data_IF_681369261171
#
_entry.id   IF_681369261171
#
_cell.length_a   1.000
_cell.length_b   1.000
_cell.length_c   1.000
_cell.angle_alpha   90.00
_cell.angle_beta   90.00
_cell.angle_gamma   90.00
#
_symmetry.space_group_name_H-M   'P 1'
#
loop_
_entity.id
_entity.type
_entity.pdbx_description
1 polymer ?
#
# COMPACT_ATOMS: atom_id res chain seq x y z
N UNK A 1 -23.72 72.42 -41.95
CA UNK A 1 -24.39 70.90 -41.32
C UNK A 1 -23.50 70.39 -40.27
N UNK A 2 -23.58 70.36 -38.94
CA UNK A 2 -23.61 68.89 -38.38
C UNK A 2 -21.96 68.72 -38.08
N UNK A 3 -21.18 68.97 -37.45
CA UNK A 3 -20.06 67.56 -37.26
C UNK A 3 -20.06 66.53 -35.79
N UNK A 4 -20.05 65.82 -35.82
CA UNK A 4 -20.43 64.21 -35.46
C UNK A 4 -19.68 64.35 -34.11
N UNK A 5 -19.78 63.54 -33.19
CA UNK A 5 -18.84 63.25 -32.04
C UNK A 5 -17.44 62.45 -31.38
N UNK A 6 -16.58 63.08 -31.05
CA UNK A 6 -15.41 62.44 -30.92
C UNK A 6 -15.84 61.40 -30.09
N UNK A 7 -15.09 59.52 -29.95
CA UNK A 7 -14.75 58.66 -29.29
C UNK A 7 -13.93 58.90 -28.21
N UNK A 8 -14.86 58.74 -26.86
CA UNK A 8 -14.20 59.08 -25.47
C UNK A 8 -13.94 57.90 -25.49
N UNK A 9 -12.44 57.12 -25.68
CA UNK A 9 -11.68 56.06 -24.73
C UNK A 9 -11.84 56.04 -23.42
N UNK A 10 -13.07 55.31 -23.31
CA UNK A 10 -13.27 54.69 -21.95
C UNK A 10 -12.49 53.26 -21.85
N UNK A 11 -12.31 53.48 -20.92
CA UNK A 11 -10.76 52.47 -20.71
C UNK A 11 -11.10 51.81 -19.56
N UNK A 12 -12.33 50.88 -20.06
CA UNK A 12 -12.49 49.80 -18.59
C UNK A 12 -11.73 49.08 -18.05
N UNK A 13 -10.81 49.33 -17.18
CA UNK A 13 -10.14 48.66 -16.71
C UNK A 13 -11.16 47.14 -16.39
N UNK A 14 -10.40 46.00 -16.70
CA UNK A 14 -10.96 45.17 -16.27
C UNK A 14 -10.04 44.47 -15.53
N UNK A 15 -10.19 44.80 -14.29
CA UNK A 15 -9.36 43.95 -12.89
C UNK A 15 -9.81 42.36 -12.99
N UNK A 16 -9.53 41.69 -13.70
CA UNK A 16 -9.48 40.13 -13.99
C UNK A 16 -8.52 40.30 -12.49
N UNK A 17 -9.62 40.20 -11.39
CA UNK A 17 -8.66 39.37 -10.19
C UNK A 17 -8.66 37.88 -10.77
N UNK A 18 -7.78 37.49 -11.32
CA UNK A 18 -7.73 36.16 -11.45
C UNK A 18 -7.52 35.38 -10.23
N UNK A 19 -8.21 34.41 -10.10
CA UNK A 19 -8.91 33.29 -9.10
C UNK A 19 -7.31 32.74 -9.30
N UNK A 20 -6.15 32.98 -8.58
CA UNK A 20 -5.05 31.93 -8.67
C UNK A 20 -6.00 30.18 -8.16
N UNK A 21 -5.94 29.61 -8.96
CA UNK A 21 -6.44 27.81 -8.63
C UNK A 21 -5.82 27.60 -7.28
N UNK A 22 -6.18 27.40 -6.30
CA UNK A 22 -5.11 26.56 -5.21
C UNK A 22 -4.32 25.75 -6.05
N UNK A 23 -3.40 25.61 -5.48
CA UNK A 23 -2.67 23.79 -6.15
C UNK A 23 -3.20 22.77 -5.52
N UNK A 24 -3.83 22.15 -6.44
CA UNK A 24 -4.17 21.01 -6.43
C UNK A 24 -3.10 19.98 -5.82
N UNK A 25 -3.31 19.46 -4.84
CA UNK A 25 -1.83 19.11 -4.05
C UNK A 25 -1.35 17.73 -4.97
N UNK A 26 0.24 18.45 -5.53
CA UNK A 26 0.65 17.32 -6.76
C UNK A 26 0.50 15.81 -6.09
N UNK A 27 -0.06 15.34 -7.27
CA UNK A 27 -0.69 13.71 -6.79
C UNK A 27 0.78 13.24 -7.46
N UNK A 28 1.28 12.49 -6.28
CA UNK A 28 2.42 12.04 -5.98
C UNK A 28 1.91 10.14 -5.19
N UNK A 29 2.24 9.29 -6.32
CA UNK A 29 1.68 8.24 -6.33
C UNK A 29 2.51 7.23 -5.39
N UNK A 30 2.82 6.75 -4.53
CA UNK A 30 3.87 5.60 -4.00
C UNK A 30 4.43 4.56 -4.55
N UNK A 31 4.19 4.05 -5.60
CA UNK A 31 3.99 2.72 -6.18
C UNK A 31 4.16 2.88 -7.76
N UNK A 32 4.77 2.38 -8.10
CA UNK A 32 5.23 2.60 -9.82
C UNK A 32 4.90 1.24 -10.86
N UNK A 33 3.91 1.21 -11.28
CA UNK A 33 2.89 2.11 -12.02
C UNK A 33 1.91 2.41 -10.34
N UNK A 34 1.39 3.05 -10.34
CA UNK A 34 -0.20 4.02 -9.32
C UNK A 34 -0.81 2.56 -8.90
N UNK A 35 -0.79 2.26 -7.39
CA UNK A 35 -1.55 1.16 -6.98
C UNK A 35 -3.23 0.95 -6.99
N UNK A 36 -4.00 2.63 -7.42
CA UNK A 36 -5.06 2.59 -7.17
C UNK A 36 -5.16 2.62 -9.02
N UNK A 37 -4.17 2.55 -9.49
CA UNK A 37 -4.73 2.48 -11.43
C UNK A 37 -4.71 0.84 -11.85
N UNK A 38 -3.79 0.24 -10.99
CA UNK A 38 -3.19 -0.85 -11.41
C UNK A 38 -4.19 -2.49 -10.53
N UNK A 39 -4.33 -2.17 -9.43
CA UNK A 39 -5.00 -2.94 -8.61
C UNK A 39 -6.23 -3.93 -8.76
N UNK A 40 -6.42 -5.37 -9.71
CA UNK A 40 -6.84 -6.15 -10.43
C UNK A 40 -8.11 -6.22 -9.36
N UNK A 41 -9.32 -4.88 -9.68
CA UNK A 41 -10.78 -4.79 -9.40
C UNK A 41 -11.66 -5.42 -10.41
N UNK A 42 -12.59 -6.14 -10.29
CA UNK A 42 -13.95 -5.56 -10.71
C UNK A 42 -15.38 -5.35 -9.87
N UNK A 43 -16.05 -5.16 -10.89
CA UNK A 43 -17.38 -5.21 -9.73
C UNK A 43 -18.55 -6.52 -10.30
N UNK A 44 -19.14 -7.36 -9.58
CA UNK A 44 -19.69 -8.63 -9.54
C UNK A 44 -21.06 -8.56 -8.43
N UNK A 45 -22.17 -8.67 -8.93
CA UNK A 45 -23.14 -8.12 -8.21
C UNK A 45 -23.12 -6.83 -7.22
N UNK A 46 -22.91 -5.78 -7.68
CA UNK A 46 -22.38 -4.80 -7.13
C UNK A 46 -21.82 -4.38 -5.94
N UNK A 47 -20.91 -5.76 -5.75
CA UNK A 47 -19.90 -5.97 -4.98
C UNK A 47 -18.17 -5.58 -5.81
N UNK A 48 -17.40 -5.34 -5.21
CA UNK A 48 -16.09 -4.96 -5.08
C UNK A 48 -15.33 -6.57 -5.11
N UNK A 49 -14.65 -6.70 -6.07
CA UNK A 49 -13.94 -7.84 -5.97
C UNK A 49 -13.04 -7.94 -6.55
N UNK A 50 -11.68 -8.98 -5.65
CA UNK A 50 -10.49 -8.90 -6.15
C UNK A 50 -10.27 -10.25 -7.80
N UNK A 51 -10.11 -9.59 -9.19
CA UNK A 51 -9.58 -10.03 -10.39
C UNK A 51 -8.75 -11.07 -10.62
N UNK A 52 -7.85 -11.11 -10.01
CA UNK A 52 -6.50 -12.03 -9.82
C UNK A 52 -5.74 -12.49 -8.58
N UNK A 53 -5.48 -13.47 -8.19
CA UNK A 53 -4.78 -13.40 -7.18
C UNK A 53 -3.91 -12.78 -6.73
N UNK A 54 -3.33 -12.00 -5.60
CA UNK A 54 -2.59 -10.97 -5.31
C UNK A 54 -2.06 -11.30 -4.35
N UNK A 55 -0.30 -11.09 -3.86
CA UNK A 55 0.37 -11.51 -2.79
C UNK A 55 0.32 -9.72 -2.21
N UNK A 56 -0.52 -9.64 -1.00
CA UNK A 56 -0.77 -8.91 0.07
C UNK A 56 0.39 -8.55 1.14
N UNK A 57 0.95 -9.55 1.38
CA UNK A 57 1.95 -9.60 2.03
C UNK A 57 2.68 -10.97 2.09
N UNK A 58 3.84 -11.35 2.68
CA UNK A 58 5.01 -12.02 2.53
C UNK A 58 4.04 -13.39 2.23
N UNK A 59 3.55 -13.91 3.18
CA UNK A 59 2.25 -14.83 3.81
C UNK A 59 1.24 -14.66 3.20
N UNK A 60 0.57 -13.83 2.50
CA UNK A 60 -0.62 -13.61 2.26
C UNK A 60 -0.74 -13.19 0.95
N UNK A 61 -1.62 -14.18 0.71
CA UNK A 61 -2.19 -14.18 -0.74
C UNK A 61 -3.97 -13.97 -0.61
N UNK A 62 -4.27 -12.87 -1.97
CA UNK A 62 -5.68 -12.78 -1.41
C UNK A 62 -6.16 -12.94 -2.46
N UNK A 63 -7.04 -14.05 -2.76
CA UNK A 63 -7.38 -14.56 -3.99
C UNK A 63 -8.29 -14.30 -4.94
N UNK A 64 -8.64 -14.42 -5.89
CA UNK A 64 -9.21 -13.84 -7.12
C UNK A 64 -10.62 -14.55 -6.36
N UNK A 65 -11.98 -13.84 -6.69
CA UNK A 65 -12.94 -13.52 -6.07
C UNK A 65 -13.16 -13.41 -4.73
N UNK A 66 -12.60 -12.87 -4.37
CA UNK A 66 -12.43 -12.51 -2.68
C UNK A 66 -13.25 -10.46 -2.73
N UNK A 67 -13.98 -10.39 -2.06
CA UNK A 67 -15.26 -9.38 -2.07
C UNK A 67 -14.57 -8.23 -0.91
N UNK A 68 -14.41 -7.10 -1.06
CA UNK A 68 -13.98 -5.88 -0.52
C UNK A 68 -14.94 -5.05 0.00
N UNK A 69 -14.62 -4.14 1.26
CA UNK A 69 -15.38 -3.54 1.79
C UNK A 69 -14.95 -2.18 1.11
N UNK A 70 -13.80 -2.19 1.69
CA UNK A 70 -12.80 -0.48 1.79
C UNK A 70 -11.26 -0.72 2.06
N UNK A 71 -10.74 0.16 1.93
CA UNK A 71 -9.49 0.07 2.51
C UNK A 71 -9.36 1.55 3.29
N UNK A 72 -8.40 1.74 4.13
CA UNK A 72 -8.91 3.04 5.28
C UNK A 72 -7.11 2.61 5.78
N UNK A 73 -6.75 4.32 5.98
CA UNK A 73 -5.40 4.05 6.49
C UNK A 73 -5.34 4.27 8.11
N UNK A 74 -5.28 3.28 9.40
CA UNK A 74 -5.67 3.64 10.73
C UNK A 74 -4.96 4.82 10.96
N UNK A 75 -5.64 5.44 12.36
CA UNK A 75 -5.14 6.57 12.84
C UNK A 75 -3.70 6.09 13.49
N UNK A 76 -2.40 7.02 12.66
CA UNK A 76 -1.25 6.74 13.55
C UNK A 76 -1.57 7.84 14.73
N UNK A 77 -1.28 7.59 15.86
CA UNK A 77 -1.05 8.46 16.93
C UNK A 77 -0.44 9.34 16.52
N UNK A 78 -0.33 10.47 16.02
CA UNK A 78 0.36 11.52 15.47
C UNK A 78 1.57 12.13 16.99
N UNK A 79 2.56 11.67 16.93
CA UNK A 79 3.87 12.60 17.46
C UNK A 79 3.17 14.11 17.95
N UNK A 80 2.34 14.12 19.23
CA UNK A 80 1.55 15.43 19.84
C UNK A 80 0.34 15.03 20.02
N UNK A 81 -0.33 14.12 20.13
CA UNK A 81 -1.35 13.68 20.88
C UNK A 81 -0.74 13.66 23.08
N UNK A 82 -0.93 14.36 23.28
CA UNK A 82 0.28 14.99 24.76
C UNK A 82 -0.89 13.75 25.70
N UNK A 83 -0.15 13.15 26.57
CA UNK A 83 -0.81 12.20 27.38
C UNK A 83 -1.10 13.19 29.05
N UNK A 84 -2.10 14.29 28.43
CA UNK A 84 -2.96 14.99 29.04
C UNK A 84 -4.30 13.97 29.70
N UNK A 85 -4.01 13.00 30.18
CA UNK A 85 -4.83 12.44 31.49
C UNK A 85 -4.22 12.17 33.09
N UNK A 86 -4.47 13.34 33.37
CA UNK A 86 -4.75 13.30 34.99
C UNK A 86 -3.30 13.35 35.44
N UNK A 87 -3.22 14.33 36.33
CA UNK A 87 -1.83 14.84 37.03
C UNK A 87 -1.25 13.25 37.91
N UNK A 88 -0.15 12.99 37.99
CA UNK A 88 1.18 12.36 38.79
C UNK A 88 1.71 13.36 39.39
N UNK A 89 1.87 13.67 40.35
CA UNK A 89 2.71 14.48 41.29
C UNK A 89 4.16 13.36 40.68
N UNK A 90 5.48 14.17 40.53
CA UNK A 90 6.39 14.09 40.04
C UNK A 90 7.58 12.90 41.36
N UNK A 91 7.12 12.99 42.47
CA UNK A 91 7.44 12.48 43.58
C UNK A 91 6.75 11.42 44.08
N UNK A 92 6.07 10.34 43.73
CA UNK A 92 6.12 8.61 43.75
C UNK A 92 7.50 7.79 43.06
N UNK A 93 8.38 8.13 43.50
CA UNK A 93 9.26 6.77 43.27
C UNK A 93 9.47 6.26 44.40
N UNK A 94 8.30 5.51 44.72
CA UNK A 94 8.07 3.99 45.31
C UNK A 94 6.57 3.52 45.24
N UNK A 95 6.17 2.77 44.68
CA UNK A 95 5.10 1.60 44.46
C UNK A 95 5.42 0.62 43.25
N UNK A 96 5.10 -0.69 43.37
CA UNK A 96 5.09 -1.39 42.19
C UNK A 96 4.37 -0.98 41.10
N UNK A 97 4.79 -0.61 40.12
CA UNK A 97 4.11 -0.31 38.53
C UNK A 97 3.14 -1.49 38.17
N UNK A 98 1.83 -1.46 38.56
CA UNK A 98 1.31 -2.44 37.84
C UNK A 98 2.02 -2.35 36.57
N UNK A 99 2.15 -4.07 36.00
CA UNK A 99 2.61 -4.40 34.25
C UNK A 99 1.41 -4.06 33.59
N UNK A 100 0.84 -2.95 33.40
CA UNK A 100 -0.16 -2.62 32.43
C UNK A 100 0.03 -3.04 31.32
N UNK A 101 -0.14 -4.30 30.97
CA UNK A 101 -0.22 -5.14 29.60
C UNK A 101 0.26 -4.15 28.50
N UNK A 102 0.62 -4.02 27.68
CA UNK A 102 1.48 -3.10 26.57
C UNK A 102 0.33 -3.35 25.57
N UNK A 103 -1.37 -4.46 25.45
CA UNK A 103 -2.18 -4.29 24.59
C UNK A 103 -3.16 -2.75 25.04
N UNK A 104 -2.52 -2.06 24.13
CA UNK A 104 -3.08 -1.00 24.30
C UNK A 104 -4.65 -0.46 23.32
N UNK A 105 -5.41 -0.23 24.50
CA UNK A 105 -6.78 -0.03 24.36
C UNK A 105 -6.53 0.77 23.34
N UNK A 106 -7.36 0.85 21.96
CA UNK A 106 -7.67 1.63 21.10
C UNK A 106 -8.24 2.84 21.37
N UNK A 107 -8.01 4.25 21.05
CA UNK A 107 -8.33 5.10 21.19
C UNK A 107 -9.58 5.32 20.91
N UNK A 108 -10.70 5.83 21.23
CA UNK A 108 -11.67 6.34 20.82
C UNK A 108 -12.34 7.06 19.74
N UNK A 109 -11.00 7.83 18.49
CA UNK A 109 -11.05 7.72 17.40
C UNK A 109 -10.48 6.58 16.67
N UNK A 110 -9.36 6.22 17.17
CA UNK A 110 -9.12 4.74 16.42
C UNK A 110 -10.52 3.92 16.30
N UNK A 111 -11.10 3.37 17.08
CA UNK A 111 -12.57 2.56 17.50
C UNK A 111 -13.15 3.47 16.66
N UNK A 112 -13.61 4.50 16.64
CA UNK A 112 -14.83 5.11 15.74
C UNK A 112 -13.94 5.44 14.01
N UNK A 113 -13.12 5.54 13.35
CA UNK A 113 -12.45 5.00 11.90
C UNK A 113 -12.59 3.77 11.66
N UNK A 114 -12.35 2.67 12.86
CA UNK A 114 -12.50 1.30 12.46
C UNK A 114 -13.84 0.63 12.10
N UNK A 115 -14.71 1.30 13.11
CA UNK A 115 -15.90 1.08 13.19
C UNK A 115 -17.05 1.89 11.94
N UNK A 116 -16.51 2.94 11.49
CA UNK A 116 -16.63 3.92 9.76
C UNK A 116 -16.35 2.40 9.09
N UNK A 117 -14.90 1.96 9.09
CA UNK A 117 -14.50 1.09 8.03
C UNK A 117 -14.82 -0.26 7.98
N UNK A 118 -15.27 -0.66 8.94
CA UNK A 118 -16.28 -1.94 9.14
C UNK A 118 -17.52 -1.49 8.49
N UNK A 119 -18.48 -0.39 8.58
CA UNK A 119 -19.71 0.15 8.01
C UNK A 119 -19.77 0.31 6.36
N UNK A 120 -18.24 0.55 6.12
CA UNK A 120 -17.97 0.82 4.25
C UNK A 120 -18.10 -0.04 3.74
N UNK A 121 -19.10 0.10 2.36
CA UNK A 121 -19.01 -0.99 1.42
C UNK A 121 -18.73 -0.13 0.20
N UNK A 122 -18.17 -0.09 -0.63
CA UNK A 122 -17.44 0.17 -1.88
C UNK A 122 -18.37 -0.30 -2.61
N UNK A 123 -19.41 -0.16 -3.72
CA UNK A 123 -19.64 -1.01 -4.97
C UNK A 123 -19.13 -0.79 -6.38
N UNK A 124 -18.39 0.53 -6.76
CA UNK A 124 -17.35 0.96 -7.26
C UNK A 124 -15.85 0.67 -7.58
N UNK A 125 -15.56 -0.09 -7.90
CA UNK A 125 -13.87 -0.19 -7.98
C UNK A 125 -13.14 1.26 -8.25
N UNK A 126 -14.00 2.71 -8.64
CA UNK A 126 -12.97 3.63 -8.83
C UNK A 126 -12.84 4.50 -7.46
N UNK A 127 -14.38 4.25 -6.80
CA UNK A 127 -14.30 4.80 -5.45
C UNK A 127 -13.40 4.10 -4.73
N UNK A 128 -13.24 2.64 -4.34
CA UNK A 128 -12.14 1.77 -3.93
C UNK A 128 -10.87 1.61 -3.82
N UNK A 129 -10.30 2.31 -5.50
CA UNK A 129 -8.62 2.60 -5.22
C UNK A 129 -8.36 4.20 -5.57
N UNK A 130 -9.35 4.68 -4.73
CA UNK A 130 -8.75 6.37 -4.39
C UNK A 130 -8.18 5.94 -3.00
N UNK A 131 -9.10 5.07 -2.58
CA UNK A 131 -8.18 4.59 -1.12
C UNK A 131 -6.80 4.25 -1.24
N UNK A 132 -6.58 3.42 -1.93
CA UNK A 132 -4.94 3.03 -1.92
C UNK A 132 -4.15 4.21 -2.32
N UNK A 133 -4.41 4.95 -2.99
CA UNK A 133 -3.52 6.41 -2.57
C UNK A 133 -3.74 7.54 -1.69
N UNK A 134 -4.24 7.16 -0.65
CA UNK A 134 -4.27 8.26 0.49
C UNK A 134 -3.04 7.72 1.18
N UNK A 135 -2.22 6.71 1.03
CA UNK A 135 -1.11 6.54 2.07
C UNK A 135 -0.04 5.79 1.69
N UNK A 136 1.03 6.06 1.83
CA UNK A 136 2.03 4.41 1.62
C UNK A 136 0.92 2.68 1.72
N UNK A 137 1.38 1.71 1.19
CA UNK A 137 0.39 0.14 1.45
C UNK A 137 1.13 0.12 3.01
N UNK A 138 1.82 -0.07 3.82
CA UNK A 138 2.25 -0.35 5.07
C UNK A 138 1.28 0.14 6.10
N UNK A 139 0.79 1.23 5.61
CA UNK A 139 0.09 2.18 6.39
C UNK A 139 -1.38 1.83 6.11
N UNK A 140 -2.13 1.01 5.12
CA UNK A 140 -3.15 0.74 4.25
C UNK A 140 -3.96 -0.07 5.13
N UNK A 141 -4.94 -0.53 5.12
CA UNK A 141 -5.78 -1.77 5.80
C UNK A 141 -6.87 -2.15 4.56
N UNK A 142 -6.91 -3.30 4.30
CA UNK A 142 -8.09 -3.90 3.49
C UNK A 142 -9.13 -4.60 4.36
N UNK A 143 -10.38 -3.77 4.35
CA UNK A 143 -11.83 -4.39 5.01
C UNK A 143 -12.20 -5.70 4.08
N UNK A 144 -12.38 -7.20 4.45
CA UNK A 144 -13.23 -8.01 3.54
C UNK A 144 -14.41 -8.20 3.81
N UNK A 145 -15.15 -8.88 3.07
CA UNK A 145 -16.51 -8.97 3.30
C UNK A 145 -16.34 -10.42 4.09
N UNK A 146 -17.06 -10.45 5.13
CA UNK A 146 -16.98 -11.33 6.32
C UNK A 146 -17.72 -12.93 5.59
N UNK A 147 -17.14 -13.91 5.85
CA UNK A 147 -18.22 -15.34 5.91
C UNK A 147 -19.10 -15.18 6.90
N UNK A 148 -20.49 -16.16 6.54
CA UNK A 148 -21.88 -15.94 7.21
C UNK A 148 -20.99 -16.11 8.76
N UNK A 149 -21.78 -15.46 9.70
CA UNK A 149 -21.19 -15.69 10.98
C UNK A 149 -19.93 -15.02 11.93
N UNK A 150 -18.92 -14.45 11.00
CA UNK A 150 -18.26 -13.38 11.32
C UNK A 150 -18.29 -12.42 11.45
N UNK A 151 -18.10 -11.71 12.69
CA UNK A 151 -18.25 -10.11 13.47
C UNK A 151 -16.84 -10.16 14.42
N UNK A 152 -16.47 -8.64 14.08
CA UNK A 152 -16.34 -7.92 13.18
C UNK A 152 -16.11 -8.36 11.35
N UNK A 153 -15.95 -7.93 10.42
CA UNK A 153 -15.17 -8.17 9.18
C UNK A 153 -14.30 -8.14 9.12
N UNK A 154 -12.68 -9.12 8.83
CA UNK A 154 -11.93 -9.28 8.53
C UNK A 154 -10.85 -7.91 8.00
N UNK A 155 -10.10 -7.87 8.70
CA UNK A 155 -9.07 -6.74 8.37
C UNK A 155 -7.36 -7.27 8.05
N UNK A 156 -6.72 -6.99 6.77
CA UNK A 156 -5.86 -7.38 6.30
C UNK A 156 -4.66 -5.88 5.96
N UNK A 157 -3.86 -6.28 6.57
CA UNK A 157 -2.47 -5.10 6.33
C UNK A 157 -2.08 -5.56 5.05
N UNK A 158 -1.49 -4.35 4.42
CA UNK A 158 -0.48 -4.48 2.81
C UNK A 158 0.94 -4.18 3.09
N UNK A 159 1.74 -5.38 2.97
CA UNK A 159 3.02 -5.11 3.31
C UNK A 159 3.55 -6.21 2.17
N UNK A 160 3.54 -5.28 0.77
CA UNK A 160 3.94 -6.23 -0.36
C UNK A 160 5.78 -6.31 0.51
N UNK A 161 5.70 -7.58 0.02
CA UNK A 161 7.20 -8.38 -0.29
C UNK A 161 8.26 -7.28 -0.50
N UNK A 162 9.44 -6.81 0.18
CA UNK A 162 10.26 -6.03 -0.59
C UNK A 162 9.64 -4.57 -1.10
N UNK A 163 8.42 -4.32 -1.06
CA UNK A 163 7.86 -3.37 -2.16
C UNK A 163 7.15 -4.09 -3.20
N UNK A 164 7.39 -5.37 -3.51
CA UNK A 164 6.90 -5.72 -4.82
C UNK A 164 5.37 -6.13 -4.89
N UNK A 165 4.59 -5.63 -5.53
CA UNK A 165 3.01 -6.17 -5.35
C UNK A 165 3.09 -7.18 -6.30
N UNK A 166 2.70 -8.44 -6.10
CA UNK A 166 3.09 -9.57 -7.13
C UNK A 166 1.56 -10.14 -7.61
N UNK A 167 1.07 -10.73 -8.31
CA UNK A 167 -0.20 -11.14 -9.20
C UNK A 167 0.09 -12.14 -9.64
N UNK A 168 -0.60 -13.28 -9.81
CA UNK A 168 -0.98 -14.38 -10.72
C UNK A 168 -1.78 -13.69 -12.12
N UNK A 169 -0.81 -13.62 -13.18
CA UNK A 169 -1.67 -13.68 -14.32
C UNK A 169 -1.80 -15.11 -14.93
N UNK A 170 -2.90 -14.77 -16.04
CA UNK A 170 -2.90 -16.10 -16.57
C UNK A 170 -1.83 -17.35 -16.76
N UNK A 171 -0.88 -17.22 -17.41
CA UNK A 171 0.02 -18.02 -17.64
C UNK A 171 1.33 -17.71 -16.61
N UNK A 172 2.19 -16.68 -15.91
CA UNK A 172 2.99 -16.77 -14.86
C UNK A 172 2.70 -15.21 -13.88
N UNK A 173 3.57 -15.81 -13.13
CA UNK A 173 3.90 -14.96 -12.00
C UNK A 173 3.91 -12.86 -12.55
N UNK A 174 3.86 -12.06 -12.39
CA UNK A 174 3.95 -10.67 -12.85
C UNK A 174 3.94 -9.92 -11.61
N UNK A 175 5.26 -9.14 -11.68
CA UNK A 175 5.12 -7.54 -11.07
C UNK A 175 3.93 -6.94 -11.35
N UNK A 176 3.18 -6.12 -10.39
CA UNK A 176 1.84 -5.63 -10.79
C UNK A 176 2.13 -3.96 -10.77
N UNK A 177 2.98 -3.49 -9.45
CA UNK A 177 3.62 -2.40 -8.89
C UNK A 177 4.76 -2.77 -7.98
N UNK A 178 5.23 -1.54 -8.38
CA UNK A 178 6.52 -1.37 -7.09
C UNK A 178 6.43 -0.28 -6.36
N UNK A 179 6.75 -0.32 -5.02
CA UNK A 179 7.21 0.85 -4.54
C UNK A 179 8.44 1.49 -4.42
N UNK A 180 7.98 3.03 -4.70
CA UNK A 180 8.78 4.08 -4.74
C UNK A 180 10.11 3.90 -3.71
N UNK A 181 11.12 4.54 -4.14
CA UNK A 181 12.35 4.19 -3.23
C UNK A 181 12.51 2.47 -2.55
N UNK A 182 11.41 1.49 -2.69
CA UNK A 182 11.75 0.80 -2.11
C UNK A 182 12.67 -0.29 -2.55
N UNK A 183 12.80 -1.69 -1.91
CA UNK A 183 14.14 -2.66 -2.19
C UNK A 183 13.78 -3.35 -3.78
N UNK A 184 12.41 -3.55 -4.10
CA UNK A 184 12.27 -3.89 -5.39
C UNK A 184 12.42 -2.83 -6.56
N UNK A 185 12.18 -1.42 -6.32
CA UNK A 185 12.85 -0.55 -6.86
C UNK A 185 14.07 -0.04 -7.74
N UNK A 186 14.85 -0.48 -6.37
CA UNK A 186 16.54 -0.07 -6.05
C UNK A 186 16.99 -1.47 -6.72
N UNK A 187 16.17 -2.31 -6.81
CA UNK A 187 16.40 -3.15 -7.51
C UNK A 187 16.64 -3.70 -9.31
N UNK A 188 15.75 -2.52 -9.44
CA UNK A 188 15.56 -2.31 -11.06
C UNK A 188 14.19 -3.09 -11.20
N UNK A 189 13.55 -3.90 -10.48
CA UNK A 189 12.07 -4.57 -10.65
C UNK A 189 11.12 -3.12 -11.03
N UNK A 190 10.07 -3.23 -11.87
CA UNK A 190 9.65 -2.71 -12.42
C UNK A 190 7.98 -3.14 -12.63
N UNK A 191 6.61 -2.61 -12.84
CA UNK A 191 5.50 -2.76 -13.13
C UNK A 191 5.31 -3.39 -14.70
N UNK A 192 4.82 -4.93 -14.72
CA UNK A 192 4.83 -5.51 -16.19
C UNK A 192 5.96 -6.78 -16.31
N UNK A 193 6.85 -6.68 -15.33
CA UNK A 193 7.89 -7.48 -15.31
C UNK A 193 7.32 -8.95 -15.04
N UNK A 194 7.75 -10.35 -15.76
CA UNK A 194 7.61 -11.22 -15.83
C UNK A 194 8.13 -12.27 -15.15
N UNK A 195 7.83 -12.83 -14.01
CA UNK A 195 8.90 -13.71 -12.90
C UNK A 195 9.02 -14.66 -14.18
N UNK A 196 10.24 -15.39 -13.98
CA UNK A 196 10.80 -16.60 -14.68
C UNK A 196 11.60 -17.41 -13.65
N UNK A 197 12.25 -17.26 -12.72
CA UNK A 197 13.13 -17.54 -11.99
C UNK A 197 13.58 -16.86 -10.88
N UNK A 198 14.07 -17.76 -9.72
CA UNK A 198 13.94 -17.45 -8.23
C UNK A 198 14.92 -17.92 -7.71
N UNK A 199 16.48 -17.68 -6.96
CA UNK A 199 17.26 -18.44 -6.83
C UNK A 199 17.73 -19.51 -8.30
N UNK A 200 17.31 -19.47 -9.62
CA UNK A 200 17.53 -20.35 -10.16
C UNK A 200 17.33 -21.60 -10.36
N UNK A 201 15.99 -21.48 -10.03
CA UNK A 201 14.48 -22.28 -10.24
C UNK A 201 13.43 -21.54 -11.20
N UNK A 202 12.41 -22.02 -11.72
CA UNK A 202 10.97 -21.58 -11.95
C UNK A 202 10.55 -21.19 -10.75
N UNK A 203 9.90 -20.26 -11.28
CA UNK A 203 8.54 -19.57 -10.45
C UNK A 203 7.62 -20.29 -10.24
N UNK A 204 7.11 -20.85 -11.25
CA UNK A 204 6.00 -21.17 -11.65
C UNK A 204 4.51 -20.51 -11.28
N UNK A 205 3.83 -21.21 -11.44
CA UNK A 205 2.45 -19.87 -11.60
C UNK A 205 1.12 -19.75 -10.18
N UNK A 206 1.97 -20.31 -9.20
CA UNK A 206 1.12 -20.31 -7.73
C UNK A 206 1.55 -19.00 -7.02
N UNK A 207 0.93 -18.33 -6.41
CA UNK A 207 1.34 -17.29 -6.01
C UNK A 207 1.99 -17.90 -4.28
N UNK A 208 1.33 -19.11 -3.97
CA UNK A 208 1.16 -19.32 -2.62
C UNK A 208 2.83 -20.40 -2.50
N UNK A 209 2.52 -21.44 -3.91
CA UNK A 209 4.12 -21.56 -3.56
C UNK A 209 5.52 -21.04 -3.93
N UNK A 210 5.07 -19.36 -4.93
CA UNK A 210 5.74 -18.06 -4.35
C UNK A 210 6.32 -18.03 -3.19
N UNK A 211 5.23 -17.53 -2.64
CA UNK A 211 5.33 -16.84 -1.50
C UNK A 211 6.18 -17.72 -0.19
N UNK A 212 5.67 -19.33 -0.03
CA UNK A 212 6.40 -20.01 0.70
C UNK A 212 7.80 -19.96 0.23
N UNK A 213 8.06 -20.63 -0.93
CA UNK A 213 9.93 -20.44 -1.90
C UNK A 213 10.23 -19.25 -1.50
N UNK A 214 9.78 -18.16 -1.34
CA UNK A 214 10.48 -16.77 -1.80
C UNK A 214 10.57 -16.52 -0.13
N UNK A 215 9.61 -16.50 0.59
CA UNK A 215 9.90 -16.56 2.26
C UNK A 215 11.24 -16.91 2.59
N UNK A 216 11.46 -18.78 2.39
CA UNK A 216 12.94 -19.60 2.62
C UNK A 216 14.15 -19.39 1.86
N UNK A 217 14.03 -18.21 0.44
CA UNK A 217 15.13 -18.15 -0.35
C UNK A 217 15.81 -17.19 0.32
N UNK A 218 14.99 -15.85 0.57
CA UNK A 218 14.96 -14.70 1.14
C UNK A 218 15.93 -14.80 2.34
N UNK A 219 15.46 -15.78 3.83
CA UNK A 219 16.19 -16.09 4.64
C UNK A 219 17.45 -16.65 4.67
N UNK A 220 17.78 -17.47 3.42
CA UNK A 220 18.77 -18.10 3.14
C UNK A 220 19.79 -16.97 2.45
N UNK A 221 19.25 -16.27 1.93
CA UNK A 221 20.04 -15.25 1.19
C UNK A 221 20.54 -14.21 2.29
N UNK A 222 19.59 -13.85 3.56
CA UNK A 222 20.05 -12.71 4.41
C UNK A 222 20.56 -13.79 5.32
N UNK A 223 20.83 -14.61 5.55
CA UNK A 223 21.97 -15.64 6.48
C UNK A 223 23.57 -15.80 5.74
N UNK A 224 23.31 -16.08 3.96
CA UNK A 224 24.78 -15.81 3.59
C UNK A 224 25.01 -14.61 3.59
N UNK A 225 24.06 -13.50 3.31
CA UNK A 225 24.40 -12.26 3.67
C UNK A 225 24.80 -12.29 1.45
N UNK A 226 24.33 -12.81 0.90
CA UNK A 226 23.98 -12.45 -0.79
C UNK A 226 22.55 -11.89 -1.00
N UNK A 227 22.53 -11.39 -2.42
CA UNK A 227 21.49 -11.25 -2.86
C UNK A 227 20.63 -12.24 -3.33
N UNK A 228 18.95 -12.35 -3.22
CA UNK A 228 18.28 -13.13 -3.90
C UNK A 228 18.55 -12.82 -5.61
N UNK A 229 18.61 -13.56 -6.22
CA UNK A 229 18.75 -13.23 -7.58
C UNK A 229 17.35 -14.14 -8.54
N UNK A 230 17.01 -13.16 -9.20
CA UNK A 230 15.89 -13.31 -10.14
C UNK A 230 15.49 -13.35 -11.72
N UNK A 231 15.39 -14.14 -12.55
CA UNK A 231 15.82 -13.97 -13.76
C UNK A 231 13.97 -13.17 -14.33
N UNK A 232 13.87 -12.48 -14.67
CA UNK A 232 12.99 -11.89 -15.20
C UNK A 232 12.77 -11.38 -17.23
N UNK A 233 11.18 -11.44 -17.16
CA UNK A 233 11.34 -10.74 -19.13
C UNK A 233 10.85 -9.81 -18.79
N UNK A 234 11.05 -8.37 -19.13
CA UNK A 234 10.58 -7.04 -19.57
C UNK A 234 9.43 -6.87 -20.33
N UNK A 235 8.29 -5.96 -20.54
CA UNK A 235 7.83 -5.58 -21.30
C UNK A 235 7.61 -5.61 -22.53
N UNK A 236 9.30 -5.21 -23.02
CA UNK A 236 10.22 -5.49 -24.51
C UNK A 236 10.17 -6.73 -25.15
N UNK A 237 10.14 -8.00 -24.05
CA UNK A 237 10.44 -9.45 -23.98
C UNK A 237 12.04 -9.81 -23.60
N UNK A 238 12.85 -8.67 -23.75
CA UNK A 238 13.97 -9.07 -23.20
C UNK A 238 14.31 -9.47 -21.54
N UNK A 239 15.23 -10.51 -21.50
CA UNK A 239 15.46 -11.42 -20.12
C UNK A 239 16.29 -10.39 -19.44
N UNK A 240 16.26 -10.15 -17.76
CA UNK A 240 17.76 -9.80 -17.53
C UNK A 240 17.57 -10.90 -16.10
N UNK A 241 18.59 -10.60 -15.56
CA UNK A 241 18.80 -11.16 -14.20
C UNK A 241 19.11 -9.94 -13.17
N UNK A 242 18.04 -9.76 -12.19
CA UNK A 242 17.75 -9.16 -11.09
C UNK A 242 18.67 -9.66 -9.71
N UNK A 243 19.08 -8.62 -8.61
CA UNK A 243 20.00 -8.62 -7.65
C UNK A 243 19.17 -8.10 -6.23
N UNK A 244 18.60 -8.70 -5.79
CA UNK A 244 17.37 -8.34 -4.59
C UNK A 244 18.58 -8.46 -3.41
N UNK A 245 18.78 -7.15 -2.73
CA UNK A 245 19.75 -7.18 -1.98
C UNK A 245 18.54 -7.21 -0.85
N UNK A 246 19.16 -8.67 0.16
CA UNK A 246 18.21 -8.97 1.28
C UNK A 246 18.56 -8.23 2.35
N UNK A 247 18.72 -7.46 3.29
CA UNK A 247 19.06 -7.04 4.74
C UNK A 247 19.61 -8.42 5.61
N UNK A 248 20.97 -8.19 6.26
CA UNK A 248 20.98 -9.19 6.90
C UNK A 248 20.29 -9.20 8.39
N UNK A 249 20.02 -10.78 8.27
CA UNK A 249 19.36 -11.26 9.55
C UNK A 249 19.82 -10.87 11.59
N UNK A 250 19.19 -10.30 11.97
CA UNK A 250 19.54 -9.66 12.97
C UNK A 250 20.36 -10.36 14.07
N UNK A 251 19.88 -11.67 13.87
CA UNK A 251 21.03 -13.00 14.64
C UNK A 251 21.94 -13.63 14.06
N UNK A 252 22.75 -13.27 12.78
CA UNK A 252 23.74 -13.58 12.51
C UNK A 252 24.64 -13.16 12.49
N UNK A 253 25.16 -12.66 14.05
CA UNK A 253 26.64 -12.15 13.95
C UNK A 253 26.80 -11.81 15.81
N UNK A 254 27.02 -13.29 15.81
CA UNK A 254 27.44 -13.47 17.50
C UNK A 254 28.12 -14.87 17.55
N UNK A 255 28.93 -15.31 16.07
CA UNK A 255 29.81 -16.21 16.41
C UNK A 255 31.55 -15.74 15.46
N UNK A 256 31.89 -15.36 16.99
CA UNK A 256 33.65 -14.91 16.00
C UNK A 256 34.60 -15.78 17.20
#
# INVERSE_FOLDING_TARGET
MTPAPKPLFLLLGILLLGQVPAPAGEWDPKMNPPLGLSFPLETINGRVIVSQDILIAADKVLPAGTVLRTVFRPATIAEGEDKNRRGIDENAFSREIPKVTTKGLMTETERKMLQRAYETVWTDPIEFRRGFETAEPANLRIVLEPSPGVSPPPVEPIDFPDGLCIVAGQDALRVLTVLKDGRGEKSAFRGGDVLLQMAGQPVGTSLNEFAERYRREREAAAQKREPLRFKIRRTSGETELLSLRIPPAWNSAFEE
#
